data_IF_450601098533
#
_entry.id   IF_450601098533
#
_cell.length_a   1.000
_cell.length_b   1.000
_cell.length_c   1.000
_cell.angle_alpha   90.00
_cell.angle_beta   90.00
_cell.angle_gamma   90.00
#
_symmetry.space_group_name_H-M   'P 1'
#
loop_
_entity.id
_entity.type
_entity.pdbx_description
1 polymer ?
#
# COMPACT_ATOMS: atom_id res chain seq x y z
N UNK A 1 17.41 -39.62 18.31
CA UNK A 1 16.31 -39.87 17.78
C UNK A 1 16.63 -39.11 16.04
N UNK A 2 16.02 -39.47 15.06
CA UNK A 2 16.12 -38.81 14.01
C UNK A 2 15.41 -37.29 14.07
N UNK A 3 15.42 -36.78 12.75
CA UNK A 3 14.56 -35.66 12.72
C UNK A 3 13.19 -35.96 12.62
N UNK A 4 12.46 -36.92 11.77
CA UNK A 4 11.46 -37.32 11.70
C UNK A 4 10.95 -37.80 13.61
N UNK A 5 11.76 -38.24 14.27
CA UNK A 5 10.82 -38.33 15.51
C UNK A 5 10.96 -37.51 16.73
N UNK A 6 12.23 -36.67 16.13
CA UNK A 6 12.31 -35.68 16.98
C UNK A 6 11.10 -34.57 17.34
N UNK A 7 10.90 -34.35 15.69
CA UNK A 7 9.73 -33.38 14.95
C UNK A 7 8.28 -33.09 15.78
N UNK A 8 7.57 -34.23 16.30
CA UNK A 8 6.46 -34.23 17.16
C UNK A 8 6.98 -33.86 18.89
N UNK A 9 8.22 -33.80 19.13
CA UNK A 9 8.36 -33.76 20.27
C UNK A 9 9.02 -32.25 20.25
N UNK A 10 9.22 -31.64 19.06
CA UNK A 10 9.69 -30.10 19.40
C UNK A 10 8.74 -29.51 19.14
N UNK A 11 7.53 -30.22 18.37
CA UNK A 11 6.47 -29.17 18.72
C UNK A 11 5.74 -28.87 19.92
N UNK A 12 5.58 -30.14 20.81
CA UNK A 12 5.05 -29.91 21.89
C UNK A 12 5.88 -29.06 23.02
N UNK A 13 7.36 -29.31 22.82
CA UNK A 13 8.33 -28.73 23.77
C UNK A 13 8.60 -27.53 23.59
N UNK A 14 8.17 -26.94 24.81
CA UNK A 14 8.03 -25.25 25.24
C UNK A 14 9.72 -24.91 25.84
N UNK A 15 10.04 -25.56 26.28
CA UNK A 15 11.39 -25.74 27.22
C UNK A 15 12.46 -26.63 26.89
N UNK A 16 13.68 -26.48 26.53
CA UNK A 16 15.01 -27.06 26.16
C UNK A 16 15.61 -26.67 26.95
N UNK A 17 16.57 -27.62 27.99
CA UNK A 17 17.95 -26.94 28.93
C UNK A 17 18.64 -27.75 28.50
N UNK A 18 19.94 -27.21 28.16
CA UNK A 18 21.84 -27.57 28.58
C UNK A 18 21.78 -27.94 27.33
N UNK A 19 21.09 -27.36 25.79
CA UNK A 19 21.28 -27.82 24.65
C UNK A 19 22.81 -26.93 23.78
N UNK A 20 23.59 -28.16 23.16
CA UNK A 20 24.69 -27.48 23.06
C UNK A 20 24.52 -26.80 21.69
N UNK A 21 25.19 -26.05 21.05
CA UNK A 21 25.15 -25.26 19.52
C UNK A 21 24.49 -25.84 18.30
N UNK A 22 24.99 -27.05 18.11
CA UNK A 22 24.54 -27.97 16.91
C UNK A 22 22.79 -28.72 17.47
N UNK A 23 22.61 -28.56 18.71
CA UNK A 23 21.20 -29.01 19.27
C UNK A 23 20.44 -28.00 19.10
N UNK A 24 20.40 -26.74 19.18
CA UNK A 24 19.97 -25.35 19.09
C UNK A 24 20.39 -25.36 17.39
N UNK A 25 20.84 -25.57 16.50
CA UNK A 25 20.61 -25.65 14.76
C UNK A 25 19.78 -26.46 14.45
N UNK A 26 20.07 -27.96 15.10
CA UNK A 26 19.25 -28.66 14.69
C UNK A 26 17.41 -28.55 14.98
N UNK A 27 17.29 -28.11 16.18
CA UNK A 27 15.68 -27.75 16.56
C UNK A 27 15.30 -27.01 15.82
N UNK A 28 15.67 -25.76 15.26
CA UNK A 28 15.68 -24.38 14.80
C UNK A 28 15.35 -24.91 13.52
N UNK A 29 15.95 -25.54 12.86
CA UNK A 29 15.66 -26.44 11.49
C UNK A 29 14.65 -27.12 11.59
N UNK A 30 14.28 -27.96 12.51
CA UNK A 30 13.12 -28.77 12.38
C UNK A 30 11.88 -27.62 12.67
N UNK A 31 12.04 -26.34 13.66
CA UNK A 31 10.79 -26.03 13.95
C UNK A 31 10.08 -24.78 12.68
N UNK A 32 11.66 -24.88 11.42
CA UNK A 32 11.11 -23.63 10.59
C UNK A 32 10.75 -24.89 9.43
N UNK A 33 10.14 -25.93 9.39
CA UNK A 33 9.59 -26.73 8.46
C UNK A 33 8.01 -26.07 8.71
N UNK A 34 7.32 -25.63 10.26
CA UNK A 34 6.19 -25.69 10.28
C UNK A 34 5.68 -24.35 10.81
N UNK A 35 7.11 -23.39 11.13
CA UNK A 35 7.02 -22.15 11.97
C UNK A 35 7.78 -21.05 11.42
N UNK A 36 7.22 -19.72 11.28
CA UNK A 36 8.29 -18.33 10.88
C UNK A 36 8.81 -18.23 12.05
N UNK A 37 10.20 -18.62 12.02
CA UNK A 37 11.20 -18.88 13.67
C UNK A 37 12.11 -17.34 13.38
N UNK A 38 12.05 -16.82 14.60
CA UNK A 38 12.81 -15.94 14.96
C UNK A 38 14.07 -16.51 16.11
N UNK A 39 15.32 -16.20 15.99
CA UNK A 39 16.13 -17.18 16.86
C UNK A 39 17.25 -15.64 17.88
N UNK A 40 17.16 -15.87 19.14
CA UNK A 40 17.71 -14.94 19.52
C UNK A 40 18.93 -15.90 20.35
N UNK A 41 20.00 -14.67 20.24
CA UNK A 41 21.42 -15.38 21.04
C UNK A 41 22.60 -13.84 20.83
N UNK A 42 23.33 -14.46 22.04
CA UNK A 42 24.54 -13.24 22.35
C UNK A 42 25.73 -13.65 21.94
N UNK A 43 26.31 -14.94 22.11
CA UNK A 43 27.12 -15.55 21.98
C UNK A 43 27.65 -16.14 20.49
N UNK A 44 29.05 -16.35 20.40
CA UNK A 44 29.32 -16.78 19.10
C UNK A 44 28.62 -18.38 18.81
N UNK A 45 28.56 -19.39 19.74
CA UNK A 45 27.75 -20.24 19.89
C UNK A 45 26.63 -20.48 19.04
N UNK A 46 25.48 -19.60 18.95
CA UNK A 46 24.55 -19.52 18.63
C UNK A 46 24.65 -18.95 17.25
N UNK A 47 25.45 -18.19 16.53
CA UNK A 47 25.47 -17.74 15.42
C UNK A 47 25.37 -18.93 14.13
N UNK A 48 25.64 -20.17 14.42
CA UNK A 48 24.83 -21.05 13.29
C UNK A 48 23.53 -20.89 13.24
N UNK A 49 22.76 -20.95 14.34
CA UNK A 49 21.05 -21.09 14.95
C UNK A 49 20.53 -19.50 14.08
N UNK A 50 21.46 -18.49 14.87
CA UNK A 50 20.90 -17.06 14.41
C UNK A 50 21.14 -16.77 12.63
N UNK A 51 22.08 -17.02 11.87
CA UNK A 51 21.99 -16.97 10.81
C UNK A 51 21.27 -17.94 9.93
N UNK A 52 21.04 -19.02 10.51
CA UNK A 52 19.70 -19.72 9.49
C UNK A 52 18.08 -19.79 10.31
N UNK A 53 17.78 -18.85 10.95
CA UNK A 53 16.43 -18.55 11.22
C UNK A 53 16.20 -17.84 9.97
N UNK A 54 14.49 -17.78 9.91
CA UNK A 54 14.30 -16.81 9.25
C UNK A 54 14.25 -15.10 9.63
N UNK A 55 14.68 -14.81 10.80
CA UNK A 55 15.18 -13.32 11.79
C UNK A 55 15.91 -14.31 12.63
N UNK A 56 17.37 -13.50 12.36
CA UNK A 56 18.34 -13.49 13.35
C UNK A 56 18.26 -12.42 14.34
N UNK A 57 17.62 -12.66 15.52
CA UNK A 57 17.99 -11.37 16.65
C UNK A 57 19.21 -11.60 17.79
N UNK A 58 19.74 -10.60 17.64
CA UNK A 58 21.33 -10.42 18.07
C UNK A 58 20.82 -9.62 19.44
N UNK A 59 21.68 -9.70 20.37
CA UNK A 59 21.60 -9.20 21.77
C UNK A 59 22.34 -7.87 21.46
N UNK A 60 22.41 -6.59 22.10
CA UNK A 60 23.20 -5.51 21.65
C UNK A 60 24.68 -5.51 22.25
N UNK A 61 24.61 -6.39 23.74
CA UNK A 61 25.61 -6.66 25.00
C UNK A 61 26.21 -7.90 24.12
N UNK A 62 25.99 -8.75 23.09
CA UNK A 62 26.19 -9.81 22.17
C UNK A 62 27.43 -9.57 21.93
N UNK A 63 28.10 -10.68 21.40
CA UNK A 63 29.73 -10.71 21.00
C UNK A 63 29.31 -9.99 19.43
N UNK A 64 30.76 -9.39 18.79
CA UNK A 64 30.49 -8.78 17.61
C UNK A 64 30.25 -9.84 16.42
N UNK A 65 30.94 -10.82 16.70
CA UNK A 65 30.39 -12.36 16.03
C UNK A 65 28.75 -12.41 15.85
N UNK A 66 28.03 -12.23 16.72
CA UNK A 66 26.97 -12.92 17.25
C UNK A 66 25.70 -11.89 16.25
N UNK A 67 26.41 -9.98 16.76
CA UNK A 67 25.96 -9.03 16.17
C UNK A 67 25.68 -9.16 14.08
N UNK A 68 27.29 -9.62 13.78
CA UNK A 68 27.43 -9.19 12.66
C UNK A 68 26.37 -11.02 12.13
N UNK A 69 26.23 -11.46 12.79
CA UNK A 69 25.07 -12.76 12.14
C UNK A 69 23.79 -12.34 12.18
N UNK A 70 23.41 -11.28 13.48
CA UNK A 70 21.96 -11.28 13.50
C UNK A 70 21.60 -10.22 12.17
N UNK A 71 20.37 -10.49 11.75
CA UNK A 71 19.61 -9.20 11.11
C UNK A 71 19.12 -8.20 11.67
N UNK A 72 18.42 -8.24 12.94
CA UNK A 72 18.40 -7.24 13.93
C UNK A 72 19.47 -7.03 15.31
N UNK A 73 19.35 -5.74 15.55
CA UNK A 73 20.38 -5.75 16.94
C UNK A 73 19.77 -5.24 17.87
N UNK A 74 19.51 -5.97 19.41
CA UNK A 74 18.94 -5.02 20.01
C UNK A 74 19.32 -4.67 20.65
N UNK A 75 19.23 -3.27 20.82
CA UNK A 75 20.28 -2.14 21.48
C UNK A 75 20.54 -2.21 23.11
N UNK A 76 18.80 -2.42 23.75
CA UNK A 76 18.60 -2.00 25.14
C UNK A 76 18.49 -3.81 25.46
N UNK A 77 18.67 -4.68 24.94
CA UNK A 77 18.68 -6.18 25.51
C UNK A 77 17.00 -6.39 25.78
N UNK A 78 16.12 -6.03 25.32
CA UNK A 78 14.78 -6.70 25.87
C UNK A 78 13.94 -7.00 24.86
N UNK A 79 13.84 -7.94 25.54
CA UNK A 79 12.61 -8.86 24.43
C UNK A 79 11.33 -8.31 24.19
N UNK A 80 10.79 -7.27 24.82
CA UNK A 80 9.57 -6.80 24.82
C UNK A 80 9.73 -5.90 23.39
N UNK A 81 11.32 -5.23 22.44
CA UNK A 81 11.00 -4.73 21.96
C UNK A 81 11.58 -5.55 20.41
N UNK A 82 11.36 -6.87 20.81
CA UNK A 82 11.04 -8.09 19.24
C UNK A 82 9.46 -7.34 19.31
N UNK A 83 8.63 -7.94 20.14
CA UNK A 83 7.33 -7.62 19.84
C UNK A 83 7.20 -6.28 19.41
N UNK A 84 7.35 -4.91 19.51
CA UNK A 84 7.64 -3.73 19.22
C UNK A 84 8.00 -3.63 17.23
N UNK A 85 9.25 -4.47 17.37
CA UNK A 85 9.73 -4.55 16.01
C UNK A 85 8.79 -5.05 14.93
N UNK A 86 8.54 -6.44 15.39
CA UNK A 86 7.20 -7.07 14.76
C UNK A 86 6.13 -6.28 14.43
N UNK A 87 5.89 -5.74 15.13
CA UNK A 87 4.26 -4.59 15.37
C UNK A 87 5.22 -3.46 13.91
N UNK A 88 5.78 -3.33 14.11
CA UNK A 88 6.34 -2.36 13.40
C UNK A 88 6.47 -3.19 11.90
N UNK A 89 7.48 -4.03 11.43
CA UNK A 89 7.53 -4.60 10.67
C UNK A 89 5.78 -5.23 9.89
N UNK A 90 5.26 -5.19 10.77
CA UNK A 90 3.89 -5.75 10.04
C UNK A 90 3.01 -4.29 9.27
N UNK A 91 3.66 -3.68 10.05
CA UNK A 91 2.75 -2.08 9.97
C UNK A 91 3.55 -1.51 8.29
N UNK A 92 4.79 -1.90 8.55
CA UNK A 92 5.71 -1.31 6.90
C UNK A 92 4.87 -2.57 6.02
N UNK A 93 5.02 -3.60 5.83
CA UNK A 93 4.51 -3.96 4.99
C UNK A 93 3.27 -3.83 4.30
N UNK A 94 1.92 -3.83 5.47
CA UNK A 94 0.83 -3.10 4.93
C UNK A 94 1.03 -1.50 4.05
N UNK A 95 1.93 -0.87 4.78
CA UNK A 95 2.38 0.81 4.32
C UNK A 95 2.34 0.10 2.61
N UNK A 96 3.56 -0.27 2.34
CA UNK A 96 4.38 -0.95 1.11
C UNK A 96 3.22 -1.54 0.11
N UNK A 97 1.77 -2.17 0.93
CA UNK A 97 1.11 -2.67 0.04
C UNK A 97 -0.55 -1.38 -0.66
N UNK A 98 -0.67 -0.48 0.51
CA UNK A 98 -0.98 0.80 0.11
C UNK A 98 -0.31 1.19 -0.53
N UNK A 99 0.68 1.89 -0.83
CA UNK A 99 1.37 2.29 -1.79
C UNK A 99 1.13 1.87 -3.46
N UNK A 100 1.71 0.23 -2.84
CA UNK A 100 1.53 0.11 -4.83
C UNK A 100 -0.19 -0.41 -5.07
N UNK A 101 -0.92 -0.35 -3.70
CA UNK A 101 -2.39 -0.55 -4.41
C UNK A 101 -2.70 0.60 -5.18
N UNK A 102 -2.44 2.19 -4.06
CA UNK A 102 -2.60 3.09 -4.76
C UNK A 102 -2.05 3.62 -5.87
N UNK A 103 -0.71 3.29 -6.18
CA UNK A 103 -0.15 3.67 -7.88
C UNK A 103 -0.50 2.62 -8.90
N UNK A 104 -0.46 1.43 -8.62
CA UNK A 104 -0.71 0.62 -9.90
C UNK A 104 -2.49 0.78 -10.32
N UNK A 105 -3.32 1.36 -9.07
CA UNK A 105 -4.25 1.30 -9.45
C UNK A 105 -4.83 2.52 -10.37
N UNK A 106 -4.04 3.50 -9.83
CA UNK A 106 -3.96 5.16 -10.33
C UNK A 106 -3.42 4.78 -11.83
N UNK A 107 -2.64 5.02 -12.21
CA UNK A 107 -1.57 4.09 -13.25
C UNK A 107 -2.34 3.29 -14.11
N UNK A 108 -2.94 2.25 -13.80
CA UNK A 108 -3.91 1.65 -14.46
C UNK A 108 -5.24 2.07 -15.04
N UNK A 109 -5.27 2.89 -14.41
CA UNK A 109 -6.93 3.83 -14.62
C UNK A 109 -6.77 5.21 -15.94
N UNK A 110 -5.40 5.27 -15.57
CA UNK A 110 -4.45 6.60 -17.06
C UNK A 110 -4.61 5.58 -18.22
N UNK A 111 -3.86 4.18 -17.78
CA UNK A 111 -3.66 3.34 -19.06
C UNK A 111 -5.00 2.80 -19.58
N UNK A 112 -5.77 2.53 -18.71
CA UNK A 112 -7.13 2.56 -19.49
C UNK A 112 -7.79 3.56 -20.08
N UNK A 113 -8.17 4.77 -19.21
CA UNK A 113 -8.40 5.46 -20.22
C UNK A 113 -7.94 6.02 -21.59
N UNK A 114 -6.19 6.07 -21.49
CA UNK A 114 -5.63 6.25 -23.05
C UNK A 114 -6.01 5.11 -24.06
N UNK A 115 -5.75 3.84 -23.27
CA UNK A 115 -5.98 2.79 -24.54
C UNK A 115 -7.97 2.41 -25.08
N UNK A 116 -8.49 3.14 -23.66
CA UNK A 116 -10.06 2.76 -23.78
C UNK A 116 -10.49 3.82 -25.35
N UNK A 117 -9.77 5.25 -25.04
CA UNK A 117 -10.41 6.18 -25.89
C UNK A 117 -9.76 5.96 -27.53
N UNK A 118 -8.61 5.09 -27.26
CA UNK A 118 -8.00 4.18 -28.66
C UNK A 118 -8.91 3.65 -29.32
N UNK A 119 -9.46 3.17 -28.20
CA UNK A 119 -10.21 1.52 -29.32
C UNK A 119 -11.75 1.62 -29.20
N UNK A 120 -12.45 2.87 -28.89
CA UNK A 120 -13.52 3.66 -29.18
C UNK A 120 -13.20 4.73 -30.29
N UNK A 121 -12.11 4.99 -30.97
CA UNK A 121 -12.40 6.12 -31.72
C UNK A 121 -12.02 7.71 -31.43
N UNK A 122 -12.47 8.05 -30.42
CA UNK A 122 -12.06 9.17 -29.68
C UNK A 122 -10.74 9.84 -29.67
N UNK A 123 -10.83 11.29 -29.99
CA UNK A 123 -9.06 11.85 -29.83
C UNK A 123 -8.73 11.43 -28.54
N UNK A 124 -7.36 11.96 -27.70
CA UNK A 124 -6.80 11.48 -26.76
C UNK A 124 -7.60 12.08 -25.65
N UNK A 125 -7.84 11.80 -24.44
CA UNK A 125 -8.39 13.04 -23.20
C UNK A 125 -7.98 13.39 -22.50
N UNK A 126 -6.43 13.28 -22.67
CA UNK A 126 -5.14 13.66 -21.73
C UNK A 126 -4.18 14.16 -22.33
N UNK A 127 -3.04 15.31 -22.23
CA UNK A 127 -2.41 15.16 -22.73
C UNK A 127 -0.89 15.20 -22.31
N UNK A 128 -0.04 14.39 -22.53
CA UNK A 128 1.68 13.75 -21.86
C UNK A 128 1.49 14.38 -20.78
N UNK A 129 1.89 15.86 -21.03
CA UNK A 129 1.81 16.78 -20.35
C UNK A 129 1.20 16.91 -18.30
N UNK A 130 -0.03 16.45 -19.04
CA UNK A 130 -0.91 16.23 -17.86
C UNK A 130 -1.12 15.03 -17.36
N UNK A 131 -0.29 13.81 -17.90
CA UNK A 131 -0.07 12.44 -17.32
C UNK A 131 1.17 12.65 -16.90
N UNK A 132 1.93 13.21 -17.24
CA UNK A 132 3.44 13.36 -16.34
C UNK A 132 3.41 14.38 -14.91
N UNK A 133 2.02 15.53 -14.95
CA UNK A 133 1.86 16.30 -13.25
C UNK A 133 1.27 15.47 -12.76
N UNK A 134 0.43 14.21 -13.22
CA UNK A 134 -0.17 13.55 -12.11
C UNK A 134 0.58 12.49 -11.46
N UNK A 135 1.25 11.91 -12.40
CA UNK A 135 2.94 11.10 -12.02
C UNK A 135 3.34 11.66 -10.98
N UNK A 136 4.17 12.79 -11.13
CA UNK A 136 4.98 13.38 -10.53
C UNK A 136 4.13 14.51 -9.41
N UNK A 137 3.17 14.80 -9.28
CA UNK A 137 2.73 15.86 -8.03
C UNK A 137 1.42 14.85 -7.35
N UNK A 138 0.61 14.40 -8.49
CA UNK A 138 -0.35 13.91 -7.55
C UNK A 138 -0.10 13.16 -6.62
N UNK A 139 0.47 11.89 -7.64
CA UNK A 139 1.03 10.44 -7.05
C UNK A 139 1.95 10.61 -5.86
N UNK A 140 3.03 11.51 -6.35
CA UNK A 140 4.22 11.58 -5.00
C UNK A 140 3.18 12.38 -3.55
N UNK A 141 2.33 13.00 -3.82
CA UNK A 141 2.06 14.14 -2.84
C UNK A 141 1.04 12.67 -1.85
N UNK A 142 0.70 11.31 -2.48
CA UNK A 142 0.07 10.65 -1.89
C UNK A 142 0.47 9.40 -1.70
N UNK A 143 1.55 8.71 -1.95
CA UNK A 143 2.33 7.50 -1.99
C UNK A 143 2.96 8.29 -0.41
N UNK A 144 3.83 9.06 -0.63
CA UNK A 144 4.49 8.91 0.40
C UNK A 144 3.88 9.32 1.91
N UNK A 145 2.73 9.74 1.83
CA UNK A 145 1.92 9.87 3.17
C UNK A 145 0.90 8.76 3.40
N UNK A 146 0.89 7.76 2.37
CA UNK A 146 0.61 6.28 2.90
C UNK A 146 1.75 5.09 3.14
N UNK A 147 2.76 5.71 2.86
CA UNK A 147 3.79 5.15 3.49
C UNK A 147 3.80 5.18 5.15
N UNK A 148 3.52 6.32 5.56
CA UNK A 148 3.41 6.53 6.59
C UNK A 148 2.20 6.53 7.69
N UNK A 149 1.24 5.59 7.42
CA UNK A 149 -0.23 5.27 7.66
C UNK A 149 0.57 4.58 8.87
N UNK A 150 -0.47 5.26 10.19
CA UNK A 150 -0.42 4.50 11.11
C UNK A 150 -0.89 2.97 11.68
N UNK A 151 -0.09 2.22 12.20
CA UNK A 151 -0.38 1.27 12.50
C UNK A 151 -2.11 0.50 12.85
N UNK A 152 -2.55 -0.35 11.87
CA UNK A 152 -4.08 -0.58 12.20
C UNK A 152 -4.13 -1.39 13.69
N UNK A 153 -5.52 -1.19 13.93
CA UNK A 153 -5.77 -2.24 15.13
C UNK A 153 -5.28 -3.86 14.94
N UNK A 154 -5.52 -4.63 15.70
CA UNK A 154 -5.55 -5.99 15.67
C UNK A 154 -4.41 -6.59 14.69
N UNK A 155 -3.50 -5.33 14.10
CA UNK A 155 -2.33 -6.28 13.23
C UNK A 155 -1.36 -7.46 13.82
N UNK A 156 -1.40 -7.39 15.40
CA UNK A 156 -0.53 -8.46 15.96
C UNK A 156 -1.77 -9.80 16.16
N UNK A 157 -2.87 -9.98 15.82
CA UNK A 157 -3.66 -11.14 15.98
C UNK A 157 -3.64 -11.42 14.52
N UNK A 158 -3.29 -10.93 13.42
CA UNK A 158 -3.32 -11.60 11.82
C UNK A 158 -2.18 -12.95 12.66
N UNK A 159 -2.33 -13.81 11.51
CA UNK A 159 -0.77 -15.03 11.53
C UNK A 159 -0.10 -14.50 10.99
N UNK A 160 1.19 -15.40 11.16
CA UNK A 160 2.15 -14.84 10.27
C UNK A 160 2.27 -14.87 8.63
N UNK A 161 2.46 -14.15 8.06
CA UNK A 161 2.64 -14.71 6.35
C UNK A 161 3.55 -15.91 5.97
N UNK A 162 3.41 -16.33 5.03
CA UNK A 162 4.52 -17.08 4.79
C UNK A 162 6.16 -16.08 4.17
N UNK A 163 6.85 -16.78 4.19
CA UNK A 163 8.36 -15.68 3.36
C UNK A 163 8.02 -15.22 1.87
N UNK A 164 7.37 -16.59 1.08
CA UNK A 164 7.60 -16.08 0.02
C UNK A 164 6.05 -15.53 -0.55
N UNK A 165 4.72 -15.78 0.26
CA UNK A 165 3.73 -15.19 0.18
C UNK A 165 3.71 -13.65 -0.98
N UNK A 166 2.96 -13.41 -2.20
CA UNK A 166 3.18 -12.39 -2.21
C UNK A 166 2.64 -11.07 -2.23
N UNK A 167 3.02 -9.78 -2.33
CA UNK A 167 3.07 -8.56 -1.45
C UNK A 167 1.58 -8.26 -1.95
N UNK A 168 1.34 -8.33 -3.21
CA UNK A 168 -0.34 -8.29 -3.94
C UNK A 168 -0.76 -9.50 -3.75
N UNK A 169 -2.21 -9.67 -3.10
CA UNK A 169 -2.41 -10.70 -3.29
C UNK A 169 -3.88 -10.55 -4.32
N UNK A 170 -4.39 -11.89 -4.95
CA UNK A 170 -5.50 -11.81 -5.95
C UNK A 170 -6.63 -10.54 -5.54
N UNK A 171 -7.32 -10.86 -4.26
CA UNK A 171 -7.87 -9.21 -3.74
C UNK A 171 -7.80 -8.68 -4.20
N UNK A 172 -6.91 -7.74 -3.68
CA UNK A 172 -5.99 -6.52 -4.00
C UNK A 172 -5.77 -6.21 -5.71
N UNK A 173 -5.56 -7.57 -6.55
CA UNK A 173 -5.45 -7.22 -7.92
C UNK A 173 -7.45 -6.92 -8.14
N UNK A 174 -7.99 -7.41 -8.02
CA UNK A 174 -9.08 -7.29 -8.20
C UNK A 174 -9.66 -6.10 -8.24
N UNK A 175 -9.33 -5.56 -6.65
CA UNK A 175 -9.78 -4.09 -6.62
C UNK A 175 -9.53 -3.11 -7.11
N UNK A 176 -8.25 -3.02 -7.32
CA UNK A 176 -7.12 -2.72 -8.55
C UNK A 176 -7.63 -2.30 -9.65
N UNK A 177 -8.42 -3.45 -10.19
CA UNK A 177 -8.68 -3.29 -11.82
C UNK A 177 -10.28 -2.75 -11.59
N UNK A 178 -11.22 -2.89 -9.94
CA UNK A 178 -12.20 -2.41 -10.58
C UNK A 178 -11.99 -0.77 -9.90
N UNK A 179 -10.98 -0.12 -8.67
CA UNK A 179 -11.15 1.32 -9.17
C UNK A 179 -10.18 1.73 -10.29
N UNK A 180 -9.28 1.18 -10.86
CA UNK A 180 -8.57 2.08 -12.15
C UNK A 180 -9.73 1.78 -13.36
N UNK A 181 -11.02 1.06 -13.81
CA UNK A 181 -11.98 0.87 -14.59
C UNK A 181 -12.66 2.09 -14.31
N UNK A 182 -13.17 1.92 -13.09
CA UNK A 182 -14.37 3.12 -12.27
C UNK A 182 -13.90 4.68 -12.73
N UNK A 183 -12.29 4.97 -12.41
CA UNK A 183 -11.59 5.88 -12.48
C UNK A 183 -11.55 6.19 -13.96
N UNK A 184 -11.26 5.74 -14.97
CA UNK A 184 -11.66 5.16 -16.20
C UNK A 184 -12.60 5.68 -16.76
N UNK A 185 -13.77 5.41 -16.43
CA UNK A 185 -14.84 5.07 -16.92
C UNK A 185 -15.29 6.86 -16.55
N UNK A 186 -15.02 7.25 -15.79
CA UNK A 186 -15.58 8.49 -15.05
C UNK A 186 -14.91 9.27 -15.93
N UNK A 187 -13.17 8.92 -16.39
CA UNK A 187 -13.06 10.60 -17.10
C UNK A 187 -13.07 10.04 -18.82
N UNK A 188 -13.55 9.33 -18.93
CA UNK A 188 -14.22 8.95 -20.55
C UNK A 188 -15.62 9.12 -20.56
N UNK A 189 -16.32 8.92 -19.56
CA UNK A 189 -17.46 9.30 -20.11
C UNK A 189 -17.53 10.96 -19.75
N UNK A 190 -16.84 12.07 -18.75
CA UNK A 190 -16.93 12.94 -18.79
C UNK A 190 -16.53 13.53 -20.29
N UNK A 191 -14.93 13.30 -20.83
CA UNK A 191 -14.56 13.85 -21.95
C UNK A 191 -15.68 13.28 -23.11
N UNK A 192 -16.11 12.10 -23.52
CA UNK A 192 -17.32 12.34 -24.39
C UNK A 192 -18.14 13.40 -24.74
N UNK A 193 -18.91 13.40 -22.92
CA UNK A 193 -20.01 14.29 -23.01
C UNK A 193 -19.78 15.86 -23.14
N UNK A 194 -18.02 16.36 -22.33
CA UNK A 194 -18.10 17.33 -23.17
C UNK A 194 -17.11 17.85 -24.70
N UNK A 195 -16.81 16.62 -24.90
CA UNK A 195 -16.43 16.59 -26.43
C UNK A 195 -17.62 17.13 -27.52
N UNK A 196 -18.55 16.54 -27.52
CA UNK A 196 -19.47 17.19 -28.01
C UNK A 196 -20.47 18.89 -27.69
N UNK A 197 -19.97 18.98 -26.73
CA UNK A 197 -21.11 20.12 -26.16
C UNK A 197 -19.65 21.60 -26.59
N UNK A 198 -18.60 21.28 -26.03
CA UNK A 198 -17.62 22.40 -25.45
C UNK A 198 -16.98 22.33 -25.92
N UNK A 199 -16.28 21.15 -26.74
CA UNK A 199 -15.13 20.74 -28.16
C UNK A 199 -14.12 20.65 -26.90
N UNK A 200 -13.22 19.63 -27.96
CA UNK A 200 -11.76 19.20 -27.45
C UNK A 200 -10.88 19.92 -26.33
N UNK A 201 -10.35 20.76 -26.48
CA UNK A 201 -9.71 21.27 -24.89
C UNK A 201 -10.42 21.33 -24.43
N UNK A 202 -11.81 21.64 -23.86
CA UNK A 202 -12.86 21.49 -22.47
C UNK A 202 -12.76 20.63 -21.97
N UNK A 203 -13.49 19.24 -22.83
CA UNK A 203 -13.34 17.99 -22.42
C UNK A 203 -12.14 17.49 -22.23
N UNK A 204 -10.56 18.04 -22.56
CA UNK A 204 -9.55 17.07 -21.99
C UNK A 204 -9.03 17.28 -20.28
N UNK A 205 -9.65 18.96 -20.07
CA UNK A 205 -9.69 19.52 -19.06
C UNK A 205 -10.41 19.02 -18.15
N UNK A 206 -11.51 18.84 -18.34
CA UNK A 206 -12.76 18.19 -17.73
C UNK A 206 -12.68 16.59 -17.20
N UNK A 207 -11.58 15.93 -18.39
CA UNK A 207 -11.18 14.40 -18.39
C UNK A 207 -10.06 14.78 -17.30
N UNK A 208 -9.06 15.64 -17.11
CA UNK A 208 -7.95 15.62 -16.15
C UNK A 208 -8.62 16.48 -15.04
N UNK A 209 -9.33 17.06 -14.79
CA UNK A 209 -10.48 17.08 -13.50
C UNK A 209 -11.16 15.64 -12.52
N UNK A 210 -11.47 15.17 -13.52
CA UNK A 210 -12.13 13.66 -13.23
C UNK A 210 -11.04 12.82 -12.94
N UNK A 211 -10.13 12.91 -13.52
CA UNK A 211 -9.24 12.19 -13.24
C UNK A 211 -8.08 12.54 -11.99
N UNK A 212 -8.01 13.83 -11.74
CA UNK A 212 -6.67 13.54 -10.37
C UNK A 212 -7.94 13.86 -9.18
N UNK A 213 -9.25 13.82 -9.15
CA UNK A 213 -10.18 14.16 -8.07
C UNK A 213 -10.60 12.32 -7.59
N UNK A 214 -10.58 11.56 -8.77
CA UNK A 214 -10.68 10.25 -8.29
C UNK A 214 -9.68 9.34 -7.82
N UNK A 215 -8.49 10.12 -8.13
CA UNK A 215 -6.90 9.37 -7.67
C UNK A 215 -7.06 10.14 -6.19
N UNK A 216 -7.39 11.32 -5.66
CA UNK A 216 -7.86 11.68 -4.48
C UNK A 216 -8.40 10.94 -3.61
N UNK A 217 -9.71 10.68 -4.59
CA UNK A 217 -10.71 9.55 -3.68
C UNK A 217 -10.34 8.37 -3.64
N UNK A 218 -9.19 7.86 -4.53
CA UNK A 218 -8.32 6.67 -4.26
C UNK A 218 -7.51 6.35 -3.32
N UNK A 219 -6.81 7.43 -2.91
CA UNK A 219 -5.77 7.86 -1.77
C UNK A 219 -6.83 7.55 -0.71
N UNK A 220 -7.95 8.38 0.07
CA UNK A 220 -8.61 7.96 0.89
C UNK A 220 -8.95 6.26 0.85
N UNK A 221 -9.11 5.57 0.13
CA UNK A 221 -9.72 4.43 -0.41
C UNK A 221 -8.65 3.09 -0.11
N UNK A 222 -7.54 3.65 -0.13
CA UNK A 222 -6.27 2.94 0.24
C UNK A 222 -5.38 3.02 1.45
N UNK A 223 -6.11 3.89 2.34
CA UNK A 223 -5.85 3.95 3.08
C UNK A 223 -6.11 2.63 4.35
N UNK A 224 -6.88 1.90 3.77
CA UNK A 224 -6.80 0.80 4.91
C UNK A 224 -7.27 -0.43 3.69
N UNK A 225 -7.14 -1.41 3.69
CA UNK A 225 -7.73 -2.49 3.28
C UNK A 225 -9.19 -3.28 3.69
N UNK A 226 -8.56 -3.55 5.30
CA UNK A 226 -9.68 -4.23 5.80
C UNK A 226 -10.89 -3.06 6.65
N UNK A 227 -10.60 -1.50 6.93
CA UNK A 227 -11.40 -0.50 7.94
C UNK A 227 -12.22 -0.13 6.19
N UNK A 228 -13.77 0.12 7.03
CA UNK A 228 -14.51 1.39 6.30
C UNK A 228 -13.41 2.60 6.51
N UNK A 229 -13.85 3.55 5.37
CA UNK A 229 -13.28 4.99 5.09
C UNK A 229 -13.96 5.73 6.41
N UNK A 230 -14.96 5.65 6.64
CA UNK A 230 -15.57 6.57 7.69
C UNK A 230 -15.12 6.48 9.25
N UNK A 231 -14.20 5.17 9.36
CA UNK A 231 -13.87 4.10 10.61
C UNK A 231 -11.99 5.01 10.66
N UNK A 232 -11.43 4.59 9.21
CA UNK A 232 -10.11 5.20 9.06
C UNK A 232 -10.05 6.82 9.15
N UNK A 233 -11.01 7.79 8.68
CA UNK A 233 -11.19 9.28 8.91
C UNK A 233 -10.63 9.17 10.33
N UNK A 234 -11.55 8.85 11.34
CA UNK A 234 -10.77 9.08 12.66
C UNK A 234 -9.73 9.03 13.30
N UNK A 235 -8.64 8.31 12.66
CA UNK A 235 -7.01 7.90 12.69
C UNK A 235 -6.98 8.74 12.13
N UNK A 236 -5.76 9.81 12.53
CA UNK A 236 -5.32 11.15 12.46
C UNK A 236 -3.85 10.52 12.20
N UNK A 237 -3.25 11.34 10.32
CA UNK A 237 -2.45 10.92 9.38
C UNK A 237 -2.49 12.36 9.59
N UNK A 238 -1.70 12.77 9.54
CA UNK A 238 -0.69 14.32 9.31
C UNK A 238 -0.09 14.52 8.00
N UNK A 239 0.56 13.59 8.06
CA UNK A 239 1.33 13.71 6.70
C UNK A 239 0.46 13.11 5.46
N UNK A 240 -0.75 12.21 5.59
CA UNK A 240 -1.53 12.15 4.83
C UNK A 240 -2.52 13.45 4.47
N UNK A 241 -3.10 14.12 5.52
CA UNK A 241 -3.67 15.66 5.31
C UNK A 241 -2.87 16.72 4.71
N UNK A 242 -1.27 16.41 5.09
CA UNK A 242 -0.39 17.54 4.04
C UNK A 242 -0.15 17.22 3.01
N UNK A 243 -0.17 15.69 2.55
CA UNK A 243 -0.31 15.51 1.18
C UNK A 243 -1.31 16.15 0.49
N UNK A 244 -2.31 15.05 0.86
CA UNK A 244 -3.74 16.43 0.35
C UNK A 244 -3.84 17.59 -0.03
N UNK A 245 -3.83 18.33 0.96
CA UNK A 245 -3.59 19.77 1.12
C UNK A 245 -2.67 19.99 0.45
N UNK A 246 -1.66 19.45 -0.36
CA UNK A 246 -0.33 19.90 -1.07
C UNK A 246 -0.83 20.04 -2.55
N UNK A 247 -1.61 18.85 -2.70
CA UNK A 247 -2.00 18.07 -3.71
C UNK A 247 -3.23 19.38 -4.84
N UNK A 248 -4.21 19.54 -3.57
CA UNK A 248 -5.07 20.14 -4.15
C UNK A 248 -4.73 21.87 -4.16
N UNK A 249 -3.54 22.42 -3.50
CA UNK A 249 -3.41 23.94 -3.30
C UNK A 249 -2.33 23.85 -4.67
N UNK A 250 -1.70 23.02 -5.39
CA UNK A 250 -1.09 22.67 -6.18
C UNK A 250 -1.85 22.37 -7.80
N UNK A 251 -2.83 21.76 -7.86
CA UNK A 251 -4.06 21.70 -8.63
C UNK A 251 -4.79 23.23 -8.91
N UNK A 252 -5.14 23.70 -7.62
CA UNK A 252 -5.80 25.27 -7.61
C UNK A 252 -4.66 25.85 -8.86
N UNK A 253 -3.48 25.96 -8.45
CA UNK A 253 -2.66 26.87 -9.26
C UNK A 253 -2.08 26.83 -10.55
N UNK A 254 -2.79 25.26 -11.19
CA UNK A 254 -2.63 24.45 -12.43
C UNK A 254 -4.01 25.51 -12.98
N UNK A 255 -5.15 25.29 -12.55
CA UNK A 255 -6.40 25.97 -12.99
C UNK A 255 -6.42 27.38 -12.72
N UNK A 256 -5.95 28.19 -12.22
CA UNK A 256 -6.14 29.74 -11.80
C UNK A 256 -4.61 30.07 -11.85
N UNK A 257 -3.72 29.64 -11.99
CA UNK A 257 -2.13 30.15 -12.32
C UNK A 257 -1.75 29.55 -13.72
N UNK A 258 -0.27 30.26 -13.52
CA UNK A 258 0.49 29.98 -15.03
C UNK A 258 0.83 28.97 -15.17
N UNK A 259 0.55 28.02 -14.66
CA UNK A 259 1.10 26.34 -14.64
C UNK A 259 -0.16 26.04 -15.61
N UNK A 260 -1.36 26.62 -16.00
CA UNK A 260 -2.36 26.17 -16.52
C UNK A 260 -1.63 26.16 -17.95
N UNK A 261 -1.39 27.16 -18.85
CA UNK A 261 -0.78 27.41 -20.24
C UNK A 261 0.54 26.34 -20.50
N UNK A 262 0.91 25.98 -19.23
CA UNK A 262 1.90 24.69 -19.86
C UNK A 262 1.37 23.38 -19.74
N UNK A 263 0.18 23.14 -18.79
CA UNK A 263 -1.02 21.95 -19.30
C UNK A 263 -1.60 22.01 -19.77
N UNK A 264 -2.01 22.92 -20.99
CA UNK A 264 -3.02 22.94 -21.83
C UNK A 264 -4.04 23.54 -21.19
N UNK A 265 -4.41 23.53 -19.91
CA UNK A 265 -5.80 23.60 -19.00
C UNK A 265 -6.42 24.86 -20.02
N UNK A 266 -7.45 24.34 -20.60
CA UNK A 266 -8.48 25.43 -20.26
C UNK A 266 -9.79 26.05 -20.25
N UNK A 267 -10.05 26.95 -20.28
CA UNK A 267 -10.69 27.71 -19.52
C UNK A 267 -12.56 27.02 -19.23
N UNK A 268 -12.82 26.28 -17.93
CA UNK A 268 -14.09 26.22 -18.05
C UNK A 268 -14.80 26.84 -16.52
N UNK A 269 -16.27 26.33 -16.84
CA UNK A 269 -17.31 26.93 -16.13
C UNK A 269 -16.52 26.33 -14.33
N UNK A 270 -16.95 26.67 -13.94
CA UNK A 270 -16.52 26.97 -12.37
C UNK A 270 -17.71 25.50 -11.70
N UNK A 271 -19.35 26.24 -12.19
CA UNK A 271 -20.28 24.87 -12.09
C UNK A 271 -19.94 23.44 -12.49
N UNK A 272 -19.44 23.75 -13.69
CA UNK A 272 -18.62 22.01 -14.60
C UNK A 272 -17.87 21.32 -13.36
N UNK A 273 -16.82 22.32 -13.14
CA UNK A 273 -15.75 21.76 -12.70
C UNK A 273 -16.02 21.30 -11.11
N UNK A 274 -17.22 22.36 -10.67
CA UNK A 274 -17.72 21.39 -8.86
C UNK A 274 -18.21 20.00 -9.29
N UNK A 275 -19.68 20.25 -9.98
CA UNK A 275 -20.18 18.64 -9.88
C UNK A 275 -19.36 17.64 -10.54
N UNK A 276 -18.08 17.54 -11.80
CA UNK A 276 -17.06 16.90 -11.98
C UNK A 276 -16.55 16.46 -10.75
N UNK A 277 -16.30 17.10 -10.09
CA UNK A 277 -15.14 16.89 -8.96
C UNK A 277 -15.93 16.09 -7.38
N UNK A 278 -17.33 16.53 -7.46
CA UNK A 278 -18.49 15.79 -6.56
C UNK A 278 -18.35 14.19 -7.20
N UNK A 279 -18.43 13.67 -8.68
CA UNK A 279 -18.83 13.12 -8.84
C UNK A 279 -17.80 11.64 -9.01
N UNK A 280 -16.80 12.77 -9.37
CA UNK A 280 -14.98 11.92 -9.89
C UNK A 280 -14.91 11.97 -7.76
N UNK A 281 -15.20 12.23 -6.74
CA UNK A 281 -14.54 12.04 -5.32
C UNK A 281 -16.08 10.72 -4.35
N UNK A 282 -16.98 10.67 -5.29
CA UNK A 282 -17.95 10.09 -4.67
C UNK A 282 -18.17 8.75 -5.45
N UNK A 283 -17.85 8.61 -6.08
CA UNK A 283 -18.33 7.49 -7.27
C UNK A 283 -17.01 6.33 -6.33
N UNK A 284 -15.83 6.73 -6.94
CA UNK A 284 -15.00 5.79 -6.44
C UNK A 284 -14.70 5.01 -4.67
N UNK A 285 -15.13 5.96 -3.89
CA UNK A 285 -15.52 6.26 -2.52
C UNK A 285 -16.66 4.98 -2.30
N UNK A 286 -17.63 5.07 -3.03
CA UNK A 286 -18.93 4.08 -3.32
C UNK A 286 -18.84 2.73 -3.59
N UNK A 287 -18.14 2.76 -4.56
CA UNK A 287 -17.57 1.38 -5.35
C UNK A 287 -16.66 0.45 -4.62
N UNK A 288 -15.20 1.76 -4.02
CA UNK A 288 -14.39 0.40 -2.95
C UNK A 288 -14.98 0.21 -1.62
N UNK A 289 -15.89 1.13 -1.49
CA UNK A 289 -16.98 0.55 0.27
C UNK A 289 -17.63 -0.64 -0.41
N UNK A 290 -18.58 -0.32 -1.44
CA UNK A 290 -19.49 -1.72 -2.20
C UNK A 290 -18.44 -2.62 -2.00
N UNK A 291 -17.02 -2.73 -2.20
CA UNK A 291 -16.10 -4.07 -2.82
C UNK A 291 -16.10 -4.30 -1.45
N UNK A 292 -15.83 -3.46 -0.44
CA UNK A 292 -15.04 -4.26 0.71
C UNK A 292 -16.13 -4.64 1.33
N UNK A 293 -17.53 -4.01 1.80
CA UNK A 293 -18.69 -4.74 2.01
C UNK A 293 -18.93 -6.61 1.61
N UNK A 294 -18.92 -6.42 0.30
CA UNK A 294 -19.29 -7.69 -0.22
C UNK A 294 -18.32 -8.56 0.44
N UNK A 295 -16.80 -8.23 0.16
CA UNK A 295 -15.44 -9.44 0.32
C UNK A 295 -15.77 -9.59 2.05
N UNK A 296 -16.11 -8.73 2.80
CA UNK A 296 -16.30 -9.08 4.41
C UNK A 296 -17.10 -10.02 4.82
N UNK A 297 -18.18 -9.82 3.59
CA UNK A 297 -19.40 -10.99 3.99
C UNK A 297 -19.04 -11.95 3.32
N UNK A 298 -18.19 -12.01 2.85
CA UNK A 298 -17.88 -13.97 2.10
C UNK A 298 -16.83 -14.39 2.56
N UNK A 299 -16.30 -13.61 3.80
CA UNK A 299 -15.18 -14.38 5.12
C UNK A 299 -15.89 -14.54 6.20
N UNK A 300 -16.98 -14.12 6.34
CA UNK A 300 -17.86 -14.26 7.29
C UNK A 300 -18.71 -15.19 7.34
#
# INVERSE_FOLDING_TARGET
LTDEQLDPIVERTKVFSRVIPEQKYRLLTILKKHHITAMTGDGVNDVPALSNAHIGVAMGSGSHIARDAGAIILLDDNFKTIIDAMREGRTIIANVRRMLFYLLSTNTGELITMVGALLIGIKTPLEPVQILWVNLVTDTSMVIPLGLEPTEKGVMNRPPEKPDAPILNHMMVWRMVIVAGTMSAIALAVYIFFEQRQGHAYAQTMAFIALVVSQWANAFNARSDDESLLKRLKVMNKSFYAGISLSIVLQILVFFGPLGEILHIAHVALSDMIIISLISFIIPIVVSEWHKYVTRRSKG
#
